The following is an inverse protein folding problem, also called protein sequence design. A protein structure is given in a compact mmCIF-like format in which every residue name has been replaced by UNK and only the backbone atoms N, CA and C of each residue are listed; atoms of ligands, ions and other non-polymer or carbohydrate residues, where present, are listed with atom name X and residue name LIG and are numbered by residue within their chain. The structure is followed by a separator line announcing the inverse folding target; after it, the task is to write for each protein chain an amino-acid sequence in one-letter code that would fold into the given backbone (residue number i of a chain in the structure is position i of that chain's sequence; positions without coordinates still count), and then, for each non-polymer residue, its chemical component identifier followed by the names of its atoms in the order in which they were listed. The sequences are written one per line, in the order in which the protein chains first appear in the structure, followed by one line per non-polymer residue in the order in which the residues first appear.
data_IF_526725169446
#
_entry.id   IF_526725169446
#
_cell.length_a   1.000
_cell.length_b   1.000
_cell.length_c   1.000
_cell.angle_alpha   90.00
_cell.angle_beta   90.00
_cell.angle_gamma   90.00
#
_symmetry.space_group_name_H-M   'P 1'
#
loop_
_entity.id
_entity.type
_entity.pdbx_description
1 polymer ?
#
# COMPACT_ATOMS: atom_id res chain seq x y z
N UNK A 1 18.10 3.38 -7.45
CA UNK A 1 16.80 3.11 -8.16
C UNK A 1 15.63 4.24 -8.03
N UNK A 2 14.99 4.70 -8.27
CA UNK A 2 13.85 5.21 -7.66
C UNK A 2 12.75 5.13 -7.22
N UNK A 3 12.83 5.19 -5.86
CA UNK A 3 11.54 4.78 -4.27
C UNK A 3 11.07 6.07 -4.32
N UNK A 4 9.76 5.53 -3.36
CA UNK A 4 8.66 6.67 -2.44
C UNK A 4 9.09 5.96 -1.41
N UNK A 5 8.83 6.68 -0.15
CA UNK A 5 9.01 6.13 1.16
C UNK A 5 8.33 7.22 1.99
N UNK A 6 7.18 6.80 2.48
CA UNK A 6 6.74 7.56 3.45
C UNK A 6 6.23 6.90 4.68
N UNK A 7 5.75 7.45 6.04
CA UNK A 7 5.11 7.28 7.11
C UNK A 7 4.20 7.79 8.04
N UNK A 8 3.76 7.23 9.08
CA UNK A 8 2.49 7.51 9.82
C UNK A 8 2.56 7.06 11.06
N UNK A 9 2.53 8.13 12.21
CA UNK A 9 2.03 7.70 13.66
C UNK A 9 0.12 7.47 13.45
N UNK A 10 -0.11 6.46 13.92
CA UNK A 10 -1.35 5.89 13.94
C UNK A 10 -1.71 5.64 15.61
N UNK A 11 -2.42 5.92 16.07
CA UNK A 11 -2.97 5.53 17.78
C UNK A 11 -3.67 4.71 17.74
N UNK A 12 -3.70 2.98 17.37
CA UNK A 12 -3.88 1.84 17.12
C UNK A 12 -2.87 0.95 17.21
N UNK A 13 -2.80 -0.08 17.43
CA UNK A 13 -2.01 -1.15 17.93
C UNK A 13 -1.81 -1.64 16.08
N UNK A 14 -0.15 -2.63 15.96
CA UNK A 14 -0.31 -2.71 15.38
C UNK A 14 -1.47 -3.74 14.08
N UNK A 15 -1.81 -5.07 15.04
CA UNK A 15 -2.62 -5.78 15.21
C UNK A 15 -4.01 -4.97 14.55
N UNK A 16 -4.66 -4.20 14.88
CA UNK A 16 -5.68 -3.24 14.88
C UNK A 16 -5.44 -2.53 13.15
N UNK A 17 -4.77 -1.99 13.15
CA UNK A 17 -4.12 -0.72 12.18
C UNK A 17 -3.71 -1.98 10.98
N UNK A 18 -3.54 -3.34 11.09
CA UNK A 18 -3.21 -4.31 9.81
C UNK A 18 -4.66 -5.12 9.64
N UNK A 19 -5.77 -4.94 10.89
CA UNK A 19 -6.96 -5.76 10.17
C UNK A 19 -7.92 -4.59 9.58
N UNK A 20 -7.67 -3.58 9.85
CA UNK A 20 -8.66 -2.09 8.90
C UNK A 20 -7.96 -2.43 8.01
N UNK A 21 -6.58 -2.29 7.47
CA UNK A 21 -5.85 -2.31 5.80
C UNK A 21 -6.51 -3.47 5.19
N UNK A 22 -6.28 -4.77 6.10
CA UNK A 22 -6.62 -6.08 5.10
C UNK A 22 -8.43 -6.49 5.37
N UNK A 23 -9.14 -5.42 5.73
CA UNK A 23 -10.69 -5.35 5.58
C UNK A 23 -11.20 -4.34 4.35
N UNK A 24 -10.72 -5.28 3.19
CA UNK A 24 -10.93 -4.83 1.67
C UNK A 24 -12.26 -4.44 1.25
N UNK A 25 -13.40 -5.12 1.98
CA UNK A 25 -14.88 -5.11 1.65
C UNK A 25 -15.40 -3.74 1.99
N UNK A 26 -14.44 -3.31 3.09
CA UNK A 26 -15.01 -2.15 3.91
C UNK A 26 -14.04 -0.34 2.71
N UNK A 27 -13.54 -1.22 1.72
CA UNK A 27 -12.31 0.17 0.79
C UNK A 27 -13.53 1.10 0.29
N UNK A 28 -14.87 0.38 0.12
CA UNK A 28 -15.58 1.51 -0.89
C UNK A 28 -16.16 2.54 0.29
N UNK A 29 -16.34 2.33 1.30
CA UNK A 29 -16.46 3.36 2.25
C UNK A 29 -15.51 4.20 2.79
N UNK A 30 -14.07 3.91 2.45
CA UNK A 30 -13.21 4.15 3.28
C UNK A 30 -11.94 3.43 2.43
N UNK A 31 -11.14 4.01 1.48
CA UNK A 31 -10.47 5.94 1.73
C UNK A 31 -10.65 6.94 0.16
N UNK A 32 -10.59 7.80 0.79
CA UNK A 32 -11.12 8.95 -0.52
C UNK A 32 -10.05 8.67 -1.32
N UNK A 33 -8.26 8.72 -1.12
CA UNK A 33 -7.53 8.91 -1.49
C UNK A 33 -6.54 7.45 -2.27
N UNK A 34 -6.09 7.97 -3.75
CA UNK A 34 -5.36 6.54 -3.92
C UNK A 34 -5.63 5.33 -4.06
N UNK A 35 -5.66 4.63 -3.02
CA UNK A 35 -6.32 3.28 -3.32
C UNK A 35 -7.83 3.12 -3.23
N UNK A 36 -8.34 2.79 -4.14
CA UNK A 36 -9.74 2.87 -4.05
C UNK A 36 -10.52 1.47 -3.83
N UNK A 37 -9.72 0.14 -4.07
CA UNK A 37 -10.23 -1.15 -3.61
C UNK A 37 -8.82 -2.31 -3.77
N UNK A 38 -8.54 -2.59 -3.12
CA UNK A 38 -7.87 -4.10 -3.15
C UNK A 38 -8.61 -5.51 -3.04
N UNK A 39 -8.48 -6.18 -4.09
CA UNK A 39 -9.71 -7.45 -4.27
C UNK A 39 -8.60 -8.65 -4.41
N UNK A 40 -8.75 -9.79 -3.77
CA UNK A 40 -8.09 -11.19 -4.69
C UNK A 40 -8.95 -11.66 -5.65
N UNK A 41 -8.05 -12.21 -6.63
CA UNK A 41 -9.00 -12.04 -7.65
C UNK A 41 -9.13 -13.86 -7.93
N UNK A 42 -9.21 -14.46 -6.45
CA UNK A 42 -9.83 -15.45 -6.55
C UNK A 42 -10.46 -15.35 -5.12
N UNK A 43 -11.57 -15.45 -4.71
CA UNK A 43 -12.17 -14.64 -3.42
C UNK A 43 -12.49 -16.14 -2.71
N UNK A 44 -12.19 -17.35 -3.06
CA UNK A 44 -12.38 -18.07 -2.65
C UNK A 44 -11.28 -19.10 -1.88
N UNK A 45 -10.01 -18.47 -1.68
CA UNK A 45 -8.79 -19.26 -1.81
C UNK A 45 -8.09 -17.48 -0.34
N UNK A 46 -7.51 -18.22 0.43
CA UNK A 46 -6.77 -17.34 1.68
C UNK A 46 -5.71 -16.57 0.97
N UNK A 47 -5.19 -15.27 1.20
CA UNK A 47 -4.14 -14.05 0.86
C UNK A 47 -3.61 -14.62 0.94
N UNK A 48 -1.94 -15.40 0.42
CA UNK A 48 -0.96 -15.93 0.86
C UNK A 48 -0.19 -14.94 -0.12
N UNK A 49 1.27 -16.14 -0.22
CA UNK A 49 2.41 -15.36 -1.25
C UNK A 49 1.79 -15.99 -1.88
N UNK A 50 2.16 -14.98 -3.39
CA UNK A 50 1.77 -16.09 -4.65
C UNK A 50 0.65 -15.52 -5.25
N UNK A 51 -0.63 -15.24 -4.25
CA UNK A 51 -1.96 -14.55 -4.67
C UNK A 51 -1.76 -13.29 -5.65
N UNK A 52 -2.85 -13.26 -6.68
CA UNK A 52 -3.07 -11.99 -7.58
C UNK A 52 -4.18 -11.18 -6.46
N UNK A 53 -3.87 -9.87 -6.92
CA UNK A 53 -4.15 -8.97 -6.53
C UNK A 53 -5.00 -8.24 -7.44
N UNK A 54 -6.21 -7.45 -7.67
CA UNK A 54 -7.11 -6.40 -8.73
C UNK A 54 -6.65 -5.07 -7.48
N UNK A 55 -6.17 -4.31 -8.13
CA UNK A 55 -5.83 -3.12 -7.29
C UNK A 55 -6.46 -1.96 -8.29
N UNK A 56 -7.47 -1.30 -7.55
CA UNK A 56 -8.15 -0.06 -8.41
C UNK A 56 -7.25 1.07 -7.72
N UNK A 57 -6.59 2.08 -8.74
CA UNK A 57 -5.80 3.22 -7.98
C UNK A 57 -6.38 4.11 -8.55
N UNK A 58 -6.71 5.67 -8.35
CA UNK A 58 -7.64 6.84 -8.77
C UNK A 58 -6.73 6.69 -10.38
N UNK A 59 -7.64 6.27 -11.44
CA UNK A 59 -7.50 6.67 -12.82
C UNK A 59 -6.32 4.93 -13.69
N UNK A 60 -5.80 4.42 -12.47
CA UNK A 60 -5.67 3.16 -13.37
C UNK A 60 -6.15 1.81 -12.40
N UNK A 61 -6.22 1.11 -13.23
CA UNK A 61 -6.35 -0.27 -12.15
C UNK A 61 -4.97 -1.56 -12.90
N UNK A 62 -4.29 -2.11 -11.61
CA UNK A 62 -3.11 -2.78 -11.45
C UNK A 62 -3.50 -4.60 -11.16
N UNK A 63 -2.78 -4.80 -11.28
CA UNK A 63 -3.09 -6.68 -11.07
C UNK A 63 -1.84 -7.09 -10.45
N UNK A 64 -1.25 -6.73 -9.18
CA UNK A 64 0.16 -7.23 -8.64
C UNK A 64 -0.24 -8.76 -8.31
N UNK A 65 1.06 -8.98 -7.88
CA UNK A 65 1.26 -10.38 -7.32
C UNK A 65 1.85 -10.06 -5.70
N UNK A 66 0.86 -10.86 -4.78
CA UNK A 66 0.98 -10.91 -3.40
C UNK A 66 2.33 -11.92 -3.22
N UNK A 67 3.58 -10.56 -2.77
CA UNK A 67 4.44 -11.55 -1.83
C UNK A 67 4.99 -11.93 -0.76
N UNK A 68 4.60 -11.22 0.01
CA UNK A 68 4.56 -11.08 1.48
C UNK A 68 2.91 -10.67 2.10
N UNK A 69 2.52 -11.50 2.94
CA UNK A 69 1.68 -11.05 4.41
C UNK A 69 1.54 -11.73 5.14
N UNK A 70 2.23 -10.95 6.05
CA UNK A 70 2.63 -12.08 7.42
C UNK A 70 2.38 -10.45 8.74
N UNK A 71 2.42 -10.72 10.05
CA UNK A 71 1.96 -9.95 10.78
C UNK A 71 2.31 -8.41 10.76
N UNK A 72 3.78 -8.12 10.56
CA UNK A 72 3.86 -6.62 10.31
C UNK A 72 4.63 -6.30 8.90
N UNK A 73 4.21 -6.58 7.84
CA UNK A 73 4.59 -6.54 6.28
C UNK A 73 3.33 -7.26 5.28
N UNK A 74 2.58 -6.02 4.61
CA UNK A 74 2.21 -6.46 3.68
C UNK A 74 2.92 -5.99 2.45
N UNK A 75 3.08 -7.31 1.09
CA UNK A 75 4.20 -6.57 0.29
C UNK A 75 3.72 -7.28 -1.60
N UNK A 76 3.68 -6.53 -2.26
CA UNK A 76 3.26 -7.11 -3.40
C UNK A 76 4.12 -6.47 -4.49
N UNK A 77 3.91 -7.16 -5.81
CA UNK A 77 4.90 -6.44 -7.15
C UNK A 77 3.96 -6.17 -8.17
N UNK A 78 3.61 -5.19 -8.87
CA UNK A 78 3.01 -5.14 -10.03
C UNK A 78 3.73 -4.38 -10.97
N UNK A 79 3.21 -4.58 -11.75
CA UNK A 79 3.54 -4.65 -13.53
C UNK A 79 2.89 -3.54 -14.27
N UNK A 80 3.66 -2.68 -14.89
CA UNK A 80 2.41 -1.94 -15.98
C UNK A 80 1.84 -2.32 -17.18
N UNK A 81 1.27 -2.41 -17.78
CA UNK A 81 0.95 -3.08 -19.49
C UNK A 81 1.29 -4.71 -19.47
N UNK A 82 1.78 -5.35 -17.97
CA UNK A 82 1.98 -7.14 -18.21
C UNK A 82 3.36 -7.12 -18.98
N UNK A 83 3.75 -5.80 -19.51
CA UNK A 83 5.11 -6.21 -20.15
C UNK A 83 6.46 -6.14 -18.88
N UNK A 84 7.54 -7.51 -18.81
CA UNK A 84 8.18 -7.57 -17.90
C UNK A 84 9.50 -6.47 -18.20
N UNK A 85 10.25 -5.70 -17.43
CA UNK A 85 11.12 -4.89 -17.53
C UNK A 85 10.38 -3.66 -17.81
N UNK A 86 9.30 -3.17 -18.24
CA UNK A 86 9.44 -1.61 -18.59
C UNK A 86 8.96 -1.00 -17.36
N UNK A 87 7.95 -1.45 -16.71
CA UNK A 87 7.72 -1.08 -14.90
C UNK A 87 7.16 -1.75 -13.89
N UNK A 88 8.16 -1.91 -13.50
CA UNK A 88 7.86 -2.63 -12.35
C UNK A 88 7.89 -2.16 -10.93
N UNK A 89 6.74 -1.87 -10.11
CA UNK A 89 6.51 -1.69 -8.71
C UNK A 89 6.51 -2.66 -7.65
N UNK A 90 7.43 -2.48 -6.80
CA UNK A 90 7.73 -3.34 -5.14
C UNK A 90 7.24 -2.61 -4.29
N UNK A 91 6.11 -2.62 -4.04
CA UNK A 91 5.06 -2.01 -2.84
C UNK A 91 4.89 -2.61 -1.86
N UNK A 92 5.51 -2.09 -0.63
CA UNK A 92 5.57 -2.53 0.38
C UNK A 92 4.71 -1.59 1.96
N UNK A 93 3.75 -2.24 2.76
CA UNK A 93 3.25 -1.74 3.80
C UNK A 93 3.53 -2.55 4.67
N UNK A 94 4.16 -1.57 6.00
CA UNK A 94 4.84 -2.30 6.90
C UNK A 94 3.79 -1.81 8.42
N UNK A 95 3.45 -2.41 9.37
CA UNK A 95 2.56 -2.32 10.73
C UNK A 95 3.23 -2.83 11.97
N UNK A 96 4.52 -1.83 12.32
CA UNK A 96 5.07 -1.87 13.17
C UNK A 96 4.94 -1.07 14.34
N UNK A 97 5.40 -1.60 15.68
CA UNK A 97 4.84 -1.27 17.17
C UNK A 97 5.75 0.56 17.20
N UNK A 98 4.94 1.43 17.74
CA UNK A 98 5.90 2.89 17.65
C UNK A 98 7.03 2.80 18.66
N UNK A 99 7.86 3.60 18.50
CA UNK A 99 9.02 3.85 19.59
C UNK A 99 9.01 5.08 20.25
N UNK A 100 8.12 5.77 19.57
CA UNK A 100 7.55 7.20 20.25
C UNK A 100 6.21 6.85 21.39
N UNK A 101 5.56 5.98 20.93
CA UNK A 101 4.30 6.20 21.56
C UNK A 101 3.54 4.31 22.10
N UNK A 102 3.85 4.13 23.12
CA UNK A 102 3.37 2.92 23.73
C UNK A 102 2.12 2.31 23.01
N UNK A 103 2.16 0.98 22.33
CA UNK A 103 0.45 0.27 22.33
C UNK A 103 0.00 1.28 20.62
N UNK A 104 0.76 2.23 19.89
CA UNK A 104 0.44 2.85 19.19
C UNK A 104 1.44 2.33 17.82
N UNK A 105 1.09 2.65 16.26
CA UNK A 105 1.48 1.70 14.93
C UNK A 105 2.60 2.96 14.22
N UNK A 106 3.54 2.87 14.25
CA UNK A 106 4.61 2.95 13.21
C UNK A 106 4.02 2.72 11.84
N UNK A 107 2.82 3.09 10.75
CA UNK A 107 2.63 2.78 9.81
C UNK A 107 3.59 3.18 8.22
N UNK A 108 4.41 2.46 7.74
CA UNK A 108 5.10 2.84 7.03
C UNK A 108 5.00 2.46 5.60
N UNK A 109 4.51 2.62 4.78
CA UNK A 109 4.03 2.54 2.86
C UNK A 109 5.32 2.90 2.46
N UNK A 110 6.28 2.06 1.28
CA UNK A 110 7.04 2.64 0.36
C UNK A 110 6.90 1.75 -1.00
N UNK A 111 7.48 1.94 -2.15
CA UNK A 111 7.31 1.73 -3.16
C UNK A 111 8.82 1.54 -3.85
N UNK A 112 9.69 0.38 -4.32
CA UNK A 112 10.82 0.58 -5.36
C UNK A 112 10.47 0.19 -6.45
N UNK A 113 10.88 1.33 -7.59
CA UNK A 113 10.24 1.20 -8.70
C UNK A 113 11.53 0.77 -9.84
N UNK A 114 11.55 -0.22 -10.55
CA UNK A 114 12.47 -0.70 -11.70
C UNK A 114 11.89 -0.95 -13.13
N UNK A 115 13.39 -1.02 -13.86
CA UNK A 115 12.74 -1.06 -15.40
C UNK A 115 12.95 0.37 -16.08
N UNK A 116 12.77 -0.26 -17.43
CA UNK A 116 12.99 1.04 -18.63
C UNK A 116 12.71 2.62 -18.54
N UNK A 117 11.12 2.48 -17.63
CA UNK A 117 10.36 3.62 -17.67
C UNK A 117 10.54 4.02 -16.07
N UNK A 118 11.30 3.12 -14.90
CA UNK A 118 11.27 3.87 -13.65
C UNK A 118 11.81 5.64 -13.68
N UNK A 119 12.82 5.69 -14.60
CA UNK A 119 13.44 7.36 -14.55
C UNK A 119 12.23 8.38 -14.04
N UNK A 120 10.73 7.87 -15.00
CA UNK A 120 9.51 9.12 -14.72
C UNK A 120 9.36 8.91 -12.93
N UNK A 121 9.60 7.85 -12.16
CA UNK A 121 9.46 8.11 -11.05
C UNK A 121 10.54 8.60 -9.88
N UNK A 122 11.85 9.17 -10.57
CA UNK A 122 13.13 10.20 -10.28
C UNK A 122 12.44 11.14 -9.06
N UNK A 123 13.11 11.21 -8.05
CA UNK A 123 12.93 12.16 -6.67
C UNK A 123 12.85 13.11 -7.83
N UNK A 124 11.67 14.54 -7.07
CA UNK A 124 11.40 15.62 -7.37
C UNK A 124 10.30 15.67 -9.11
N UNK A 125 10.39 14.47 -9.12
CA UNK A 125 9.69 14.41 -10.65
C UNK A 125 8.40 14.94 -10.24
N UNK A 126 7.15 15.34 -11.25
CA UNK A 126 5.75 15.11 -11.51
C UNK A 126 4.87 13.83 -10.58
N UNK A 127 5.54 13.15 -11.17
CA UNK A 127 4.63 11.61 -11.24
C UNK A 127 5.29 11.19 -9.47
N UNK A 128 6.81 11.14 -9.04
CA UNK A 128 7.04 11.04 -7.69
C UNK A 128 6.32 11.71 -6.49
N UNK A 129 5.78 13.32 -7.13
CA UNK A 129 5.80 13.86 -5.94
C UNK A 129 4.17 13.75 -5.86
N UNK A 130 3.16 13.45 -6.92
CA UNK A 130 1.85 13.01 -7.04
C UNK A 130 1.40 11.52 -6.61
N UNK A 131 2.40 10.41 -6.66
CA UNK A 131 1.80 9.37 -5.71
C UNK A 131 2.73 9.35 -4.37
N UNK A 132 3.65 10.15 -4.45
CA UNK A 132 3.81 10.42 -2.70
C UNK A 132 3.04 11.45 -2.30
N UNK A 133 2.17 12.40 -2.73
CA UNK A 133 0.94 12.83 -2.15
C UNK A 133 0.03 12.19 -2.05
N UNK A 134 -0.29 10.55 -3.02
CA UNK A 134 -1.63 9.94 -2.74
C UNK A 134 -0.87 8.64 -1.67
N UNK A 135 0.19 8.16 -1.02
CA UNK A 135 0.39 7.79 -0.31
C UNK A 135 0.67 7.98 1.24
N UNK A 136 0.71 9.41 1.14
CA UNK A 136 0.76 10.44 2.52
C UNK A 136 -0.94 10.35 2.78
N UNK A 137 -2.25 11.04 1.52
CA UNK A 137 -3.39 10.92 1.13
C UNK A 137 -3.70 9.32 2.03
N UNK A 138 -3.68 8.60 1.83
CA UNK A 138 -3.46 7.17 2.28
C UNK A 138 -3.20 6.82 3.66
N UNK A 139 -2.24 7.40 3.92
CA UNK A 139 -1.73 7.07 5.57
C UNK A 139 -2.68 8.12 6.35
N UNK A 140 -3.33 9.14 5.84
CA UNK A 140 -4.01 9.90 6.80
C UNK A 140 -5.97 9.16 6.97
N UNK A 141 -5.90 8.65 6.18
CA UNK A 141 -7.00 8.18 5.85
C UNK A 141 -7.18 6.86 6.28
N UNK A 142 -6.44 6.02 6.50
CA UNK A 142 -5.88 4.92 7.65
C UNK A 142 -6.06 5.16 9.19
N UNK A 143 -4.76 6.39 8.98
CA UNK A 143 -5.33 6.63 10.48
C UNK A 143 -6.27 7.40 10.72
N UNK A 144 -7.16 7.87 10.20
CA UNK A 144 -8.37 8.16 10.82
C UNK A 144 -9.52 7.51 11.08
N UNK A 145 -9.33 6.20 10.14
CA UNK A 145 -10.10 4.99 10.18
C UNK A 145 -9.98 4.37 11.32
N UNK A 146 -8.52 4.16 11.61
CA UNK A 146 -8.36 3.72 12.77
C UNK A 146 -8.81 3.74 14.11
N UNK A 147 -8.45 5.65 14.14
CA UNK A 147 -8.70 6.16 15.59
C UNK A 147 -10.02 6.74 15.59
N UNK A 148 -10.62 6.77 14.78
CA UNK A 148 -12.26 7.10 14.76
C UNK A 148 -13.11 5.91 15.08
N UNK A 149 -12.91 4.56 15.51
CA UNK A 149 -13.47 3.36 16.08
C UNK A 149 -13.28 3.21 17.66
N UNK A 150 -12.77 4.00 18.06
CA UNK A 150 -12.13 4.59 19.89
C UNK A 150 -13.62 4.84 20.22
#
# INVERSE_FOLDING_TARGET
MPSIYTEVEINCSPEQVRKTFLDFSSYPSWPTTFIKSIAPVDPNKPIEAGSRLTIELEGMSIKPILVTNSADEFKWVGKLWNMPGLFTGHHYFKFMPSVKTPGATTFVQGEDFSGILSFLMAEGSRFWSSTKKGFEGFNQDLKKRCESGN
#
